data_IF_631191924756
#
_entry.id   IF_631191924756
#
_cell.length_a   1.000
_cell.length_b   1.000
_cell.length_c   1.000
_cell.angle_alpha   90.00
_cell.angle_beta   90.00
_cell.angle_gamma   90.00
#
_symmetry.space_group_name_H-M   'P 1'
#
loop_
_entity.id
_entity.type
_entity.pdbx_description
1 polymer ?
#
# COMPACT_ATOMS: atom_id res chain seq x y z
N UNK A 1 34.98 -34.01 15.02
CA UNK A 1 35.66 -33.72 16.05
C UNK A 1 36.57 -32.70 15.89
N UNK A 2 36.56 -31.44 15.10
CA UNK A 2 37.46 -30.71 15.64
C UNK A 2 37.57 -29.26 14.66
N UNK A 3 36.63 -28.36 14.52
CA UNK A 3 36.69 -26.99 14.14
C UNK A 3 35.50 -25.98 14.64
N UNK A 4 35.22 -26.04 16.32
CA UNK A 4 34.69 -25.14 17.10
C UNK A 4 35.25 -24.12 18.34
N UNK A 5 36.85 -24.27 18.31
CA UNK A 5 37.88 -23.75 19.42
C UNK A 5 37.77 -22.33 19.00
N UNK A 6 38.03 -21.51 17.32
CA UNK A 6 38.18 -20.78 17.03
C UNK A 6 37.31 -19.12 17.06
N UNK A 7 36.32 -19.76 17.50
CA UNK A 7 35.31 -18.30 17.11
C UNK A 7 35.22 -17.39 18.65
N UNK A 8 35.62 -17.92 20.31
CA UNK A 8 36.03 -17.59 21.24
C UNK A 8 36.69 -16.14 21.38
N UNK A 9 37.27 -15.90 20.63
CA UNK A 9 38.87 -14.72 20.66
C UNK A 9 38.21 -13.47 20.00
N UNK A 10 37.32 -13.22 19.27
CA UNK A 10 37.13 -12.34 18.25
C UNK A 10 36.24 -11.37 19.17
N UNK A 11 35.24 -12.03 20.09
CA UNK A 11 34.33 -10.91 20.65
C UNK A 11 34.88 -10.58 22.34
N UNK A 12 36.38 -10.65 22.42
CA UNK A 12 36.74 -10.37 23.51
C UNK A 12 37.52 -9.23 23.85
N UNK A 13 37.81 -8.96 22.46
CA UNK A 13 38.52 -7.83 21.89
C UNK A 13 37.87 -6.49 21.28
N UNK A 14 36.70 -6.48 21.22
CA UNK A 14 35.64 -5.04 20.98
C UNK A 14 34.29 -4.81 21.72
N UNK A 15 34.52 -5.79 22.87
CA UNK A 15 33.63 -5.65 24.28
C UNK A 15 33.22 -4.02 24.59
N UNK A 16 34.00 -3.75 25.31
CA UNK A 16 33.82 -2.21 25.42
C UNK A 16 33.64 -0.88 24.07
N UNK A 17 33.69 -0.69 23.12
CA UNK A 17 33.15 -0.26 22.39
C UNK A 17 31.60 -0.20 21.41
N UNK A 18 30.75 -1.36 21.98
CA UNK A 18 29.92 -1.68 21.41
C UNK A 18 28.44 -1.28 21.57
N UNK A 19 28.68 -0.48 22.68
CA UNK A 19 27.52 0.24 23.55
C UNK A 19 26.94 1.14 23.23
N UNK A 20 28.08 2.11 22.54
CA UNK A 20 27.73 3.78 22.17
C UNK A 20 27.19 3.73 20.59
N UNK A 21 28.22 2.79 19.98
CA UNK A 21 27.76 2.72 18.53
C UNK A 21 25.83 2.32 18.17
N UNK A 22 25.64 1.14 19.04
CA UNK A 22 24.07 0.53 18.77
C UNK A 22 23.33 1.72 19.49
N UNK A 23 23.48 2.58 20.47
CA UNK A 23 22.95 3.30 20.86
C UNK A 23 22.55 4.67 19.78
N UNK A 24 23.94 5.04 19.24
CA UNK A 24 24.06 5.90 17.58
C UNK A 24 22.62 5.17 16.88
N UNK A 25 22.74 4.15 16.61
CA UNK A 25 22.28 3.94 15.33
C UNK A 25 20.88 3.35 15.86
N UNK A 26 20.82 3.13 16.88
CA UNK A 26 19.13 3.22 17.62
C UNK A 26 18.65 4.84 17.66
N UNK A 27 19.33 5.76 18.10
CA UNK A 27 18.48 6.63 17.53
C UNK A 27 18.18 7.71 16.20
N UNK A 28 19.36 6.95 15.38
CA UNK A 28 19.26 7.48 14.11
C UNK A 28 18.16 6.40 12.94
N UNK A 29 17.87 5.66 13.41
CA UNK A 29 16.79 4.36 12.96
C UNK A 29 15.38 5.21 13.40
N UNK A 30 15.24 5.65 14.77
CA UNK A 30 14.36 6.16 15.10
C UNK A 30 13.99 7.23 14.88
N UNK A 31 14.64 7.92 14.29
CA UNK A 31 14.45 9.71 14.07
C UNK A 31 14.25 9.42 12.05
N UNK A 32 14.80 8.29 11.73
CA UNK A 32 13.93 8.18 10.52
C UNK A 32 12.95 7.32 10.41
N UNK A 33 12.84 6.85 11.36
CA UNK A 33 11.26 6.11 11.13
C UNK A 33 10.26 7.53 11.63
N UNK A 34 10.66 8.65 12.34
CA UNK A 34 9.59 9.45 12.96
C UNK A 34 9.66 10.31 11.51
N UNK A 35 10.67 10.66 10.61
CA UNK A 35 10.35 11.62 9.61
C UNK A 35 9.67 10.60 8.28
N UNK A 36 9.58 9.34 8.42
CA UNK A 36 8.91 8.87 7.61
C UNK A 36 7.26 8.45 7.95
N UNK A 37 7.27 8.50 9.35
CA UNK A 37 5.62 8.46 9.95
C UNK A 37 5.17 9.95 9.87
N UNK A 38 6.00 11.22 9.96
CA UNK A 38 5.36 12.18 9.79
C UNK A 38 5.36 12.82 8.05
N UNK A 39 6.24 12.42 7.33
CA UNK A 39 5.59 12.49 5.58
C UNK A 39 4.63 12.07 5.70
N UNK A 40 4.48 10.68 5.80
CA UNK A 40 3.44 9.34 6.10
C UNK A 40 2.15 10.47 6.06
N UNK A 41 1.96 11.49 7.18
CA UNK A 41 0.69 11.64 7.50
C UNK A 41 0.56 13.08 6.88
N UNK A 42 1.61 13.98 6.28
CA UNK A 42 1.40 14.98 5.52
C UNK A 42 1.19 14.64 4.12
N UNK A 43 1.07 13.69 3.63
CA UNK A 43 1.10 12.93 2.28
C UNK A 43 -0.97 12.61 2.46
N UNK A 44 -1.10 12.15 3.81
CA UNK A 44 -2.24 11.77 4.00
C UNK A 44 -3.12 13.02 3.73
N UNK A 45 -3.09 13.69 4.57
CA UNK A 45 -3.59 15.76 5.07
C UNK A 45 -3.88 16.27 3.34
N UNK A 46 -2.63 16.37 2.45
CA UNK A 46 -2.64 16.62 1.74
C UNK A 46 -3.95 16.17 0.37
N UNK A 47 -3.84 14.81 0.64
CA UNK A 47 -4.45 13.81 -0.09
C UNK A 47 -6.50 13.92 0.56
N UNK A 48 -6.43 14.35 1.42
CA UNK A 48 -7.70 14.63 2.16
C UNK A 48 -7.83 15.55 1.67
N UNK A 49 -7.14 17.00 1.81
CA UNK A 49 -7.38 18.03 1.04
C UNK A 49 -8.11 17.87 -0.84
N UNK A 50 -7.41 17.68 -1.03
CA UNK A 50 -7.41 17.54 -2.26
C UNK A 50 -8.79 16.67 -2.83
N UNK A 51 -9.56 15.56 -2.12
CA UNK A 51 -10.43 15.08 -2.10
C UNK A 51 -11.61 16.02 -1.86
N UNK A 52 -11.45 16.64 -1.08
CA UNK A 52 -12.62 17.88 -0.49
C UNK A 52 -12.48 18.28 -2.00
N UNK A 53 -11.42 18.87 -2.75
CA UNK A 53 -11.68 19.53 -3.52
C UNK A 53 -12.04 18.94 -4.45
N UNK A 54 -11.75 18.05 -5.03
CA UNK A 54 -12.46 17.48 -6.77
C UNK A 54 -13.84 16.97 -6.33
N UNK A 55 -14.67 17.29 -4.92
CA UNK A 55 -16.13 16.76 -4.41
C UNK A 55 -16.92 18.43 -4.26
N UNK A 56 -16.17 19.51 -4.54
CA UNK A 56 -16.48 21.31 -4.45
C UNK A 56 -17.17 21.28 -5.67
N UNK A 57 -18.09 22.34 -5.32
CA UNK A 57 -19.00 22.54 -6.82
C UNK A 57 -18.10 24.27 -7.37
N UNK A 58 -18.37 24.02 -8.71
CA UNK A 58 -18.22 26.01 -9.30
C UNK A 58 -17.70 26.84 -8.09
N UNK A 59 -18.71 27.41 -7.43
CA UNK A 59 -18.80 28.27 -6.92
C UNK A 59 -17.59 28.09 -5.63
N UNK A 60 -17.26 27.02 -4.96
CA UNK A 60 -16.38 26.38 -4.08
C UNK A 60 -15.06 26.57 -4.58
N UNK A 61 -14.84 25.96 -5.97
CA UNK A 61 -13.63 26.36 -6.64
C UNK A 61 -13.13 27.80 -7.07
N UNK A 62 -13.97 28.33 -7.08
CA UNK A 62 -13.93 29.52 -7.70
C UNK A 62 -13.83 30.59 -6.34
N UNK A 63 -14.25 30.33 -5.20
CA UNK A 63 -13.65 30.85 -3.68
C UNK A 63 -12.24 30.48 -3.51
N UNK A 64 -12.41 29.04 -3.89
CA UNK A 64 -11.02 28.26 -3.40
C UNK A 64 -9.52 29.22 -4.21
N UNK A 65 -10.03 29.05 -5.70
CA UNK A 65 -8.99 29.85 -6.34
C UNK A 65 -8.82 31.59 -6.14
N UNK A 66 -10.29 32.33 -5.67
CA UNK A 66 -9.68 33.26 -4.89
C UNK A 66 -8.65 33.69 -3.74
N UNK A 67 -9.03 32.78 -2.64
CA UNK A 67 -8.17 32.59 -1.35
C UNK A 67 -6.84 32.03 -2.29
N UNK A 68 -6.37 31.92 -3.31
CA UNK A 68 -4.89 31.68 -3.31
C UNK A 68 -4.72 32.57 -4.06
N UNK A 69 -5.19 34.27 -4.54
CA UNK A 69 -5.15 34.90 -5.30
C UNK A 69 -5.41 35.49 -6.40
N UNK A 70 -6.18 34.40 -6.93
CA UNK A 70 -6.52 34.05 -8.54
C UNK A 70 -8.11 34.38 -9.31
N UNK A 71 -8.70 35.35 -8.07
CA UNK A 71 -9.82 35.78 -7.94
C UNK A 71 -10.56 35.75 -9.33
N UNK A 72 -10.33 36.97 -10.39
CA UNK A 72 -10.39 37.19 -11.70
C UNK A 72 -10.78 35.84 -12.52
N UNK A 73 -9.71 34.56 -12.14
CA UNK A 73 -9.74 33.35 -12.68
C UNK A 73 -11.11 32.66 -12.41
N UNK A 74 -11.44 33.10 -10.48
CA UNK A 74 -12.62 32.07 -10.09
C UNK A 74 -13.89 32.35 -10.41
N UNK A 75 -13.58 33.64 -10.79
CA UNK A 75 -14.97 33.98 -12.04
C UNK A 75 -15.59 33.57 -12.67
N UNK A 76 -14.70 33.14 -13.65
CA UNK A 76 -14.33 32.81 -15.29
C UNK A 76 -14.65 30.87 -15.18
N UNK A 77 -14.18 30.34 -13.90
CA UNK A 77 -14.77 28.99 -13.64
C UNK A 77 -16.20 28.57 -13.32
N UNK A 78 -16.92 29.55 -12.12
CA UNK A 78 -17.96 30.30 -12.00
C UNK A 78 -19.05 30.24 -13.17
N UNK A 79 -18.55 30.96 -14.23
CA UNK A 79 -19.20 31.29 -15.18
C UNK A 79 -19.38 30.27 -16.50
N UNK A 80 -17.97 29.33 -16.37
CA UNK A 80 -18.16 27.93 -17.25
C UNK A 80 -18.41 26.98 -16.30
N UNK A 81 -19.14 26.97 -15.17
CA UNK A 81 -19.63 25.99 -14.50
C UNK A 81 -18.36 24.81 -14.34
N UNK A 82 -17.19 25.12 -14.10
CA UNK A 82 -15.94 24.32 -13.80
C UNK A 82 -16.43 23.61 -12.42
N UNK A 83 -16.63 22.48 -12.43
CA UNK A 83 -16.64 21.63 -10.66
C UNK A 83 -14.92 21.04 -10.60
N UNK A 84 -14.96 20.59 -9.18
CA UNK A 84 -13.56 20.08 -8.28
C UNK A 84 -13.14 18.85 -9.70
N UNK A 85 -14.49 17.85 -10.47
CA UNK A 85 -14.05 16.71 -11.15
C UNK A 85 -14.07 17.24 -12.55
N UNK A 86 -14.06 18.66 -12.73
CA UNK A 86 -13.70 18.47 -14.30
C UNK A 86 -12.10 19.40 -14.12
N UNK A 87 -12.00 19.66 -13.28
CA UNK A 87 -10.41 20.53 -12.59
C UNK A 87 -9.30 19.51 -13.67
N UNK A 88 -8.90 18.10 -13.22
CA UNK A 88 -8.31 17.28 -13.87
C UNK A 88 -7.36 17.21 -15.15
N UNK A 89 -8.92 17.74 -15.84
CA UNK A 89 -9.31 17.52 -17.47
C UNK A 89 -8.73 19.02 -18.40
N UNK A 90 -8.98 19.79 -17.85
CA UNK A 90 -8.54 20.99 -18.16
C UNK A 90 -7.20 21.11 -18.85
N UNK A 91 -6.85 21.86 -20.39
CA UNK A 91 -5.83 22.25 -20.75
C UNK A 91 -5.30 23.61 -20.79
N UNK A 92 -4.32 24.02 -21.18
CA UNK A 92 -3.64 25.46 -21.17
C UNK A 92 -4.67 25.94 -22.64
N UNK A 93 -5.04 25.44 -23.39
CA UNK A 93 -6.24 25.97 -24.10
C UNK A 93 -7.37 26.31 -23.59
N UNK A 94 -7.89 25.30 -23.30
CA UNK A 94 -9.14 25.77 -22.28
C UNK A 94 -9.26 27.22 -21.40
N UNK A 95 -8.46 27.01 -20.91
CA UNK A 95 -8.29 28.55 -20.14
C UNK A 95 -7.65 29.55 -20.81
N UNK A 96 -7.33 29.39 -21.82
CA UNK A 96 -7.21 30.69 -22.96
C UNK A 96 -8.71 30.65 -23.53
N UNK A 97 -9.59 29.71 -24.02
CA UNK A 97 -10.61 29.85 -24.47
C UNK A 97 -12.02 30.33 -22.95
N UNK A 98 -11.46 29.99 -21.70
CA UNK A 98 -12.10 31.17 -20.82
C UNK A 98 -11.41 32.14 -20.97
N UNK A 99 -10.56 32.95 -21.41
CA UNK A 99 -10.35 34.29 -21.64
C UNK A 99 -9.32 34.73 -20.18
N UNK A 100 -8.38 33.33 -20.10
CA UNK A 100 -7.21 33.63 -18.47
C UNK A 100 -6.30 33.78 -19.78
N UNK A 101 -5.88 34.90 -20.22
CA UNK A 101 -4.85 35.90 -20.89
C UNK A 101 -3.67 35.85 -20.76
N UNK A 102 -3.41 36.00 -19.45
CA UNK A 102 -1.92 36.26 -18.83
C UNK A 102 -1.34 34.76 -18.47
N UNK A 103 -0.31 34.66 -19.37
CA UNK A 103 0.43 33.48 -19.79
C UNK A 103 0.93 33.25 -17.97
N UNK A 104 1.50 34.17 -16.90
CA UNK A 104 1.93 33.85 -15.91
C UNK A 104 0.61 33.25 -15.17
N UNK A 105 -0.50 33.75 -15.51
CA UNK A 105 -1.27 33.02 -14.17
C UNK A 105 -1.60 31.23 -15.00
N UNK A 106 -1.68 31.42 -16.46
CA UNK A 106 -1.98 29.67 -16.90
C UNK A 106 -0.97 29.04 -16.75
N UNK A 107 -0.11 29.15 -16.55
CA UNK A 107 0.95 28.41 -16.08
C UNK A 107 1.21 27.95 -14.24
N UNK A 108 0.77 29.32 -13.05
CA UNK A 108 0.49 28.81 -12.06
C UNK A 108 -0.79 27.47 -11.89
N UNK A 109 -1.85 28.09 -12.70
CA UNK A 109 -3.10 27.48 -12.66
C UNK A 109 -2.79 25.54 -13.14
N UNK A 110 -2.21 26.01 -14.21
CA UNK A 110 -2.23 24.79 -14.95
C UNK A 110 -1.27 23.80 -13.87
N UNK A 111 0.62 24.37 -13.56
CA UNK A 111 0.75 23.79 -12.16
C UNK A 111 -0.08 22.80 -11.10
N UNK A 112 -1.20 23.76 -10.74
CA UNK A 112 -1.27 22.86 -9.57
C UNK A 112 -2.55 22.11 -10.32
N UNK A 113 -3.28 22.08 -11.13
CA UNK A 113 -4.28 20.97 -11.96
C UNK A 113 -2.73 20.20 -11.94
N UNK A 114 -2.01 19.85 -12.30
CA UNK A 114 -0.88 18.89 -12.89
C UNK A 114 -0.48 17.99 -11.31
N UNK A 115 -0.74 19.13 -10.19
CA UNK A 115 -0.09 18.53 -8.95
C UNK A 115 -1.70 17.93 -8.41
N UNK A 116 -3.14 18.53 -8.63
CA UNK A 116 -4.15 17.62 -8.53
C UNK A 116 -4.14 16.36 -9.64
N UNK A 117 -4.00 16.33 -10.79
CA UNK A 117 -3.95 15.08 -11.86
C UNK A 117 -3.10 13.95 -10.66
N UNK A 118 -2.00 14.44 -10.24
CA UNK A 118 -1.10 13.65 -9.58
C UNK A 118 -1.48 12.68 -8.57
N UNK A 119 -2.33 14.14 -7.94
CA UNK A 119 -2.68 13.14 -6.49
C UNK A 119 -4.08 12.25 -6.83
N UNK A 120 -4.93 12.85 -7.59
CA UNK A 120 -5.79 11.80 -8.02
C UNK A 120 -5.64 10.77 -8.68
N UNK A 121 -4.86 10.69 -9.54
CA UNK A 121 -4.09 9.47 -9.52
C UNK A 121 -3.08 8.23 -8.83
N UNK A 122 -2.49 9.04 -7.16
CA UNK A 122 -2.11 8.48 -6.71
C UNK A 122 -3.11 7.49 -5.85
N UNK A 123 -4.15 8.21 -5.43
CA UNK A 123 -5.27 8.23 -4.73
C UNK A 123 -6.13 7.00 -5.79
N UNK A 124 -6.13 6.87 -7.07
CA UNK A 124 -7.09 6.16 -7.40
C UNK A 124 -5.88 4.36 -7.44
N UNK A 125 -5.20 4.92 -7.78
CA UNK A 125 -4.31 3.72 -7.71
C UNK A 125 -4.00 2.86 -6.31
N UNK A 126 -3.89 3.63 -5.16
CA UNK A 126 -4.07 3.24 -3.50
C UNK A 126 -5.20 2.73 -3.24
N UNK A 127 -6.15 3.00 -3.70
CA UNK A 127 -7.58 2.58 -3.80
C UNK A 127 -7.42 0.61 -3.75
N UNK A 128 -7.85 0.45 -2.61
CA UNK A 128 -8.43 -1.32 -2.33
C UNK A 128 -9.18 -1.91 -3.54
N UNK A 129 -8.63 -2.22 -4.38
CA UNK A 129 -8.86 -2.98 -5.25
C UNK A 129 -9.94 -4.46 -4.82
N UNK A 130 -9.02 -5.30 -3.61
CA UNK A 130 -9.71 -6.68 -2.94
C UNK A 130 -9.02 -6.03 -1.99
N UNK A 131 -9.39 -6.81 -0.58
CA UNK A 131 -9.21 -7.13 0.42
C UNK A 131 -9.44 -8.16 1.05
N UNK A 132 -8.52 -9.23 1.73
CA UNK A 132 -8.92 -10.04 2.28
C UNK A 132 -8.35 -11.00 3.55
N UNK A 133 -8.62 -12.01 3.96
CA UNK A 133 -8.28 -12.50 5.25
C UNK A 133 -7.87 -13.90 5.00
N UNK A 134 -6.89 -14.19 5.48
CA UNK A 134 -6.37 -15.44 6.14
C UNK A 134 -7.40 -16.49 6.23
N UNK A 135 -6.93 -17.71 5.63
CA UNK A 135 -8.44 -18.65 5.93
C UNK A 135 -7.63 -19.30 6.63
N UNK A 136 -8.36 -19.40 7.88
CA UNK A 136 -8.23 -20.78 9.01
C UNK A 136 -8.70 -21.45 9.31
N UNK A 137 -8.59 -23.01 9.47
CA UNK A 137 -9.52 -23.68 9.88
C UNK A 137 -10.25 -23.76 11.14
N UNK A 138 -11.58 -23.68 11.94
CA UNK A 138 -11.20 -23.70 13.31
C UNK A 138 -11.25 -25.04 13.60
N UNK A 139 -10.96 -25.04 15.26
CA UNK A 139 -10.66 -26.43 15.70
C UNK A 139 -11.30 -27.42 15.50
N UNK A 140 -11.87 -28.67 15.18
CA UNK A 140 -12.34 -30.09 15.62
C UNK A 140 -13.40 -29.59 14.23
N UNK A 141 -12.67 -29.84 12.72
CA UNK A 141 -13.25 -29.81 11.54
C UNK A 141 -14.09 -28.63 11.17
N UNK A 142 -13.88 -27.29 12.09
CA UNK A 142 -14.86 -26.34 11.77
C UNK A 142 -16.11 -26.41 12.75
N UNK A 143 -16.45 -27.63 13.09
CA UNK A 143 -17.57 -27.91 14.38
C UNK A 143 -17.20 -27.03 15.39
N UNK A 144 -16.36 -25.71 15.54
CA UNK A 144 -15.85 -24.89 16.52
C UNK A 144 -15.48 -23.66 15.40
N UNK A 145 -15.58 -22.37 15.74
CA UNK A 145 -15.62 -20.93 15.54
C UNK A 145 -14.05 -21.08 15.88
N UNK A 146 -13.49 -20.19 14.70
CA UNK A 146 -11.62 -20.50 14.87
C UNK A 146 -11.76 -19.72 16.59
N UNK A 147 -12.82 -18.53 16.98
CA UNK A 147 -12.49 -18.03 18.01
C UNK A 147 -13.10 -19.10 19.28
N UNK A 148 -13.70 -20.07 19.10
CA UNK A 148 -14.13 -21.03 20.46
C UNK A 148 -12.78 -21.38 21.75
N UNK A 149 -13.35 -20.87 22.79
CA UNK A 149 -13.34 -20.49 23.66
C UNK A 149 -11.60 -21.05 24.62
N UNK A 150 -10.69 -21.42 23.94
CA UNK A 150 -9.54 -21.45 24.57
C UNK A 150 -8.61 -20.30 24.57
N UNK A 151 -8.70 -19.28 25.02
CA UNK A 151 -8.03 -17.76 25.42
C UNK A 151 -6.20 -17.82 24.73
N UNK A 152 -5.82 -18.91 24.84
CA UNK A 152 -4.31 -19.30 24.22
C UNK A 152 -4.53 -19.50 22.95
N UNK A 153 -5.26 -19.87 22.05
CA UNK A 153 -5.00 -20.23 21.04
C UNK A 153 -5.80 -19.84 19.36
N UNK A 154 -6.29 -18.33 19.66
CA UNK A 154 -6.55 -17.69 18.52
C UNK A 154 -6.13 -16.30 18.63
N UNK A 155 -5.04 -16.31 17.59
CA UNK A 155 -4.20 -14.79 17.01
C UNK A 155 -4.97 -14.60 15.94
N UNK A 156 -4.61 -12.90 15.72
CA UNK A 156 -5.21 -12.29 14.74
C UNK A 156 -4.55 -13.14 13.34
N UNK A 157 -5.53 -13.17 12.24
CA UNK A 157 -5.23 -13.45 11.04
C UNK A 157 -4.63 -12.48 10.24
N UNK A 158 -3.58 -13.13 9.64
CA UNK A 158 -2.91 -12.20 8.43
C UNK A 158 -4.11 -11.71 7.16
N UNK A 159 -3.62 -10.46 7.06
CA UNK A 159 -4.83 -9.41 6.04
C UNK A 159 -3.95 -9.07 4.44
N UNK A 160 -4.97 -9.60 4.21
CA UNK A 160 -3.78 -9.56 2.65
C UNK A 160 -4.86 -8.48 1.68
N UNK A 161 -3.76 -7.34 1.24
CA UNK A 161 -5.06 -5.87 0.33
C UNK A 161 -3.84 -5.97 -0.81
N UNK A 162 -4.63 -5.77 -1.95
CA UNK A 162 -4.67 -5.41 -3.31
C UNK A 162 -4.91 -4.12 -3.44
N UNK A 163 -3.49 -3.35 -3.99
CA UNK A 163 -4.32 -2.32 -4.80
C UNK A 163 -3.98 -1.77 -6.54
N UNK A 164 -3.54 -0.95 -7.03
CA UNK A 164 -3.61 -0.96 -8.31
C UNK A 164 -1.98 -0.55 -8.69
N UNK A 165 -1.14 -0.77 -7.65
CA UNK A 165 -0.15 -0.63 -7.70
C UNK A 165 1.01 -1.82 -6.94
N UNK A 166 0.23 -2.39 -6.18
CA UNK A 166 0.73 -3.36 -4.70
C UNK A 166 0.23 -4.20 -4.40
N UNK A 167 0.30 -5.57 -4.21
CA UNK A 167 0.17 -6.43 -2.93
C UNK A 167 0.90 -6.29 -2.11
N UNK A 168 0.14 -6.43 -0.59
CA UNK A 168 0.07 -6.00 0.27
C UNK A 168 0.16 -7.23 1.63
N UNK A 169 0.92 -8.10 2.32
CA UNK A 169 0.62 -9.17 2.59
C UNK A 169 1.24 -8.12 4.12
N UNK A 170 0.20 -8.81 5.55
CA UNK A 170 0.84 -8.61 6.95
C UNK A 170 1.09 -10.03 6.98
N UNK A 171 1.74 -9.96 7.40
CA UNK A 171 2.19 -11.61 8.51
C UNK A 171 2.22 -11.00 9.81
N UNK A 172 1.25 -12.22 10.68
CA UNK A 172 1.20 -12.39 12.07
C UNK A 172 2.62 -13.79 12.64
N UNK A 173 3.54 -12.79 13.36
CA UNK A 173 4.55 -13.82 13.75
C UNK A 173 4.01 -13.56 15.20
N UNK A 174 4.00 -14.72 15.68
CA UNK A 174 3.65 -15.44 17.02
C UNK A 174 4.99 -15.27 17.49
N UNK A 175 5.42 -14.86 18.93
CA UNK A 175 6.41 -15.20 19.85
C UNK A 175 6.78 -16.80 20.43
N UNK A 176 5.52 -17.13 20.34
CA UNK A 176 5.35 -18.48 20.66
C UNK A 176 4.77 -19.43 20.32
N UNK A 177 5.50 -20.77 19.15
CA UNK A 177 4.90 -21.40 18.43
C UNK A 177 3.17 -22.37 18.75
N UNK A 178 3.48 -22.41 20.22
CA UNK A 178 2.69 -22.80 20.91
C UNK A 178 1.32 -22.76 21.33
N UNK A 179 1.16 -21.35 21.67
CA UNK A 179 0.34 -20.70 22.89
C UNK A 179 0.01 -19.17 21.78
N UNK A 180 0.03 -19.24 20.68
CA UNK A 180 -0.05 -18.52 19.59
C UNK A 180 -0.94 -17.27 19.50
N UNK A 181 -1.52 -16.69 21.23
CA UNK A 181 -2.20 -15.37 21.37
C UNK A 181 -1.43 -14.48 22.20
N UNK A 182 -1.87 -15.11 23.42
CA UNK A 182 -1.91 -14.60 24.74
C UNK A 182 -0.17 -14.41 25.07
N UNK A 183 0.60 -15.04 24.60
CA UNK A 183 2.04 -14.76 24.41
C UNK A 183 2.50 -13.07 23.52
N UNK A 184 1.59 -12.29 23.15
CA UNK A 184 1.84 -11.68 21.98
C UNK A 184 2.54 -12.34 20.73
N UNK A 185 2.39 -11.08 19.68
CA UNK A 185 2.87 -11.30 18.25
C UNK A 185 3.46 -10.12 17.68
N UNK A 186 4.40 -10.01 16.71
CA UNK A 186 4.51 -9.49 15.79
C UNK A 186 4.16 -9.16 14.63
N UNK A 187 3.48 -7.87 14.07
CA UNK A 187 3.46 -7.89 12.97
C UNK A 187 4.08 -7.71 11.61
N UNK A 188 4.56 -7.94 10.88
CA UNK A 188 5.52 -7.68 9.32
C UNK A 188 4.71 -7.17 7.76
N UNK A 189 5.05 -6.19 7.00
CA UNK A 189 4.24 -5.82 6.47
C UNK A 189 5.31 -5.93 5.22
N UNK A 190 4.45 -6.84 4.22
CA UNK A 190 5.40 -7.10 3.04
C UNK A 190 5.02 -6.39 1.96
N UNK A 191 5.71 -5.92 1.15
CA UNK A 191 4.79 -4.76 -0.02
C UNK A 191 5.28 -5.34 -1.50
N UNK A 192 4.89 -5.89 -2.24
CA UNK A 192 5.26 -6.18 -3.61
C UNK A 192 4.46 -5.33 -4.63
N UNK A 193 5.34 -4.89 -4.98
CA UNK A 193 5.07 -3.80 -6.47
C UNK A 193 4.28 -5.29 -7.37
N UNK A 194 3.45 -4.63 -8.52
CA UNK A 194 2.61 -5.31 -9.02
C UNK A 194 3.96 -6.11 -10.58
N UNK A 195 4.59 -5.03 -10.72
CA UNK A 195 5.70 -4.57 -11.67
C UNK A 195 6.91 -5.81 -11.08
N UNK A 196 7.17 -6.13 -9.96
CA UNK A 196 8.18 -7.21 -9.51
C UNK A 196 7.28 -8.75 -9.37
N UNK A 197 6.10 -8.87 -9.99
CA UNK A 197 5.16 -10.65 -9.20
C UNK A 197 6.29 -10.92 -11.23
N UNK A 198 6.66 -12.07 -11.38
CA UNK A 198 7.01 -12.76 -12.39
C UNK A 198 6.07 -14.23 -12.56
N UNK A 199 5.46 -14.70 -11.39
CA UNK A 199 4.47 -15.24 -11.71
C UNK A 199 3.38 -15.65 -10.75
N UNK A 200 2.13 -16.57 -10.61
CA UNK A 200 1.15 -16.64 -9.75
C UNK A 200 0.47 -17.93 -9.95
N UNK A 201 1.20 -19.10 -8.95
CA UNK A 201 0.45 -20.21 -9.05
C UNK A 201 -0.68 -20.32 -7.86
N UNK A 202 -1.52 -21.19 -8.28
CA UNK A 202 -2.71 -22.12 -7.71
C UNK A 202 -1.92 -23.22 -7.13
N UNK A 203 -2.54 -23.48 -5.79
CA UNK A 203 -2.23 -24.68 -5.54
C UNK A 203 -3.14 -25.12 -4.49
N UNK A 204 -3.85 -26.30 -5.36
CA UNK A 204 -4.56 -27.11 -4.29
C UNK A 204 -4.14 -28.29 -3.30
N UNK A 205 -4.44 -27.96 -1.96
CA UNK A 205 -3.91 -29.19 -1.20
C UNK A 205 -5.17 -30.00 -0.84
N UNK A 206 -4.74 -30.82 -1.27
CA UNK A 206 -6.22 -32.39 -0.73
C UNK A 206 -5.71 -32.26 0.70
N UNK A 207 -7.03 -32.55 1.35
CA UNK A 207 -6.99 -32.83 2.75
C UNK A 207 -6.50 -34.51 3.11
N UNK A 208 -5.81 -34.92 3.95
CA UNK A 208 -5.07 -35.45 4.18
C UNK A 208 -5.83 -37.02 4.66
N UNK A 209 -5.48 -38.22 4.41
CA UNK A 209 -7.07 -39.02 4.32
C UNK A 209 -7.09 -39.39 5.99
N UNK A 210 -6.49 -39.10 7.06
CA UNK A 210 -6.63 -39.35 8.31
C UNK A 210 -6.29 -37.61 9.03
N UNK A 211 -6.55 -37.10 8.56
CA UNK A 211 -6.53 -35.26 9.14
C UNK A 211 -7.83 -34.59 8.31
N UNK A 212 -8.37 -33.66 9.66
CA UNK A 212 -9.77 -33.55 8.84
C UNK A 212 -9.61 -31.91 8.39
N UNK A 213 -8.56 -31.78 7.73
CA UNK A 213 -8.23 -30.69 6.86
C UNK A 213 -9.76 -30.44 5.65
N UNK A 214 -9.75 -29.11 5.68
CA UNK A 214 -11.01 -28.75 4.24
C UNK A 214 -9.84 -28.28 3.23
N UNK A 215 -10.16 -28.69 1.95
CA UNK A 215 -8.85 -28.41 1.38
C UNK A 215 -8.37 -27.01 1.42
N UNK A 216 -7.26 -26.88 1.66
CA UNK A 216 -7.18 -25.38 1.68
C UNK A 216 -6.44 -24.97 0.18
N UNK A 217 -6.59 -23.58 -0.13
CA UNK A 217 -5.95 -23.15 -1.43
C UNK A 217 -4.88 -22.09 -1.07
N UNK A 218 -4.17 -22.59 -1.41
CA UNK A 218 -2.09 -21.00 -1.66
C UNK A 218 -2.40 -21.06 -2.96
N UNK A 219 -2.36 -19.57 -2.62
CA UNK A 219 -2.14 -18.70 -3.73
C UNK A 219 -0.48 -18.34 -3.65
N UNK A 220 0.57 -18.79 -4.49
CA UNK A 220 2.10 -18.25 -4.45
C UNK A 220 2.38 -17.13 -5.01
N UNK A 221 3.18 -16.05 -5.02
CA UNK A 221 3.21 -15.09 -5.76
C UNK A 221 4.95 -15.04 -5.77
N UNK A 222 5.42 -15.35 -6.75
CA UNK A 222 6.76 -15.56 -6.91
C UNK A 222 7.43 -14.20 -7.94
N UNK A 223 8.05 -13.38 -7.41
CA UNK A 223 8.77 -11.75 -7.56
C UNK A 223 9.60 -12.62 -8.45
N UNK A 224 10.72 -11.68 -9.59
CA UNK A 224 11.75 -11.58 -10.39
C UNK A 224 12.53 -11.66 -9.70
N UNK A 225 13.13 -11.92 -8.06
CA UNK A 225 13.74 -12.13 -7.12
C UNK A 225 13.59 -13.38 -6.57
N UNK A 226 12.84 -14.59 -7.34
CA UNK A 226 12.99 -15.48 -6.70
C UNK A 226 12.27 -15.84 -5.22
N UNK A 227 11.89 -14.44 -4.61
CA UNK A 227 10.95 -14.45 -3.86
C UNK A 227 9.64 -15.09 -3.77
N UNK A 228 9.16 -16.22 -2.94
CA UNK A 228 7.70 -16.59 -2.81
C UNK A 228 7.12 -16.47 -1.72
N UNK A 229 5.81 -15.52 -1.89
CA UNK A 229 5.10 -14.97 -0.86
C UNK A 229 3.47 -15.99 -1.06
N UNK A 230 3.17 -16.43 0.06
CA UNK A 230 2.04 -17.46 0.10
C UNK A 230 0.77 -16.87 0.89
N UNK A 231 -0.54 -16.64 0.30
CA UNK A 231 -1.70 -16.67 0.29
C UNK A 231 -2.72 -17.37 0.84
N UNK A 232 -3.08 -17.63 2.18
CA UNK A 232 -3.72 -18.92 2.33
C UNK A 232 -5.26 -18.38 2.51
N UNK A 233 -6.32 -19.02 1.30
CA UNK A 233 -7.35 -18.09 0.97
C UNK A 233 -8.64 -19.67 0.78
N UNK A 234 -9.85 -19.25 1.05
CA UNK A 234 -10.49 -20.26 0.82
C UNK A 234 -10.45 -20.93 -0.96
N UNK A 235 -10.83 -21.90 -1.47
CA UNK A 235 -10.92 -22.54 -2.63
C UNK A 235 -11.46 -21.40 -3.50
N UNK A 236 -12.92 -20.99 -3.67
CA UNK A 236 -13.25 -20.31 -4.30
C UNK A 236 -12.88 -18.75 -4.56
N UNK A 237 -11.85 -18.37 -3.82
CA UNK A 237 -11.45 -16.93 -2.85
C UNK A 237 -10.41 -17.23 -3.44
N UNK A 238 -9.86 -18.10 -3.45
CA UNK A 238 -8.18 -18.18 -4.38
C UNK A 238 -7.91 -18.30 -6.07
N UNK A 239 -9.36 -18.41 -6.79
CA UNK A 239 -9.39 -18.57 -7.92
C UNK A 239 -9.72 -17.72 -8.17
N UNK A 240 -10.74 -17.00 -7.96
CA UNK A 240 -10.69 -15.36 -8.66
C UNK A 240 -9.57 -14.51 -8.08
N UNK A 241 -9.06 -14.71 -6.91
CA UNK A 241 -8.00 -13.61 -6.29
C UNK A 241 -6.82 -13.73 -7.49
N UNK A 242 -6.51 -14.90 -7.66
CA UNK A 242 -5.37 -15.04 -8.61
C UNK A 242 -5.46 -14.67 -10.35
N UNK A 243 -6.88 -14.11 -10.79
CA UNK A 243 -7.42 -13.29 -12.12
C UNK A 243 -7.53 -11.89 -11.49
N UNK A 244 -7.72 -11.94 -10.84
CA UNK A 244 -7.73 -10.32 -10.39
C UNK A 244 -6.07 -9.75 -10.53
N UNK A 245 -5.48 -10.52 -9.50
CA UNK A 245 -3.70 -10.22 -9.40
C UNK A 245 -3.41 -10.49 -11.09
N UNK A 246 -3.59 -11.07 -11.22
CA UNK A 246 -3.04 -11.24 -12.79
C UNK A 246 -3.19 -10.08 -13.75
N UNK A 247 -4.75 -9.99 -13.47
CA UNK A 247 -5.45 -8.49 -14.43
C UNK A 247 -4.93 -7.32 -13.91
N UNK A 248 -4.59 -7.34 -12.58
CA UNK A 248 -3.81 -5.81 -12.37
C UNK A 248 -2.33 -6.06 -12.52
N UNK A 249 -2.00 -6.87 -12.48
CA UNK A 249 -0.14 -6.87 -13.09
C UNK A 249 0.18 -6.69 -14.88
N UNK A 250 -0.87 -7.27 -15.69
CA UNK A 250 -1.07 -6.84 -16.60
C UNK A 250 -1.49 -5.50 -17.01
N UNK A 251 -2.37 -5.06 -16.52
CA UNK A 251 -2.88 -3.54 -16.65
C UNK A 251 -1.19 -2.38 -15.91
N UNK A 252 -1.02 -3.17 -15.34
CA UNK A 252 0.29 -1.97 -15.07
C UNK A 252 0.97 -1.96 -15.61
N UNK A 253 1.45 -3.41 -16.30
CA UNK A 253 2.80 -3.74 -17.28
C UNK A 253 2.24 -2.55 -18.70
N UNK A 254 1.17 -2.86 -19.08
CA UNK A 254 0.47 -1.85 -20.28
C UNK A 254 0.81 -0.41 -19.79
N UNK A 255 0.35 0.11 -18.43
CA UNK A 255 0.31 1.19 -18.11
C UNK A 255 2.05 1.65 -18.51
N UNK A 256 2.78 0.91 -17.70
CA UNK A 256 4.32 0.97 -17.79
C UNK A 256 4.94 1.36 -18.95
N UNK A 257 4.50 0.36 -20.03
CA UNK A 257 4.83 0.88 -21.98
C UNK A 257 4.07 2.09 -22.13
N UNK A 258 2.83 2.40 -22.07
CA UNK A 258 2.40 3.81 -21.93
C UNK A 258 3.53 5.13 -21.69
N UNK A 259 4.68 4.68 -21.25
CA UNK A 259 4.97 6.34 -20.32
C UNK A 259 4.07 6.68 -19.21
N UNK A 260 3.28 6.30 -19.20
CA UNK A 260 2.40 6.64 -17.55
C UNK A 260 3.18 6.66 -16.63
N UNK A 261 3.75 7.28 -16.09
CA UNK A 261 4.64 7.10 -14.44
C UNK A 261 3.85 6.76 -13.40
N UNK A 262 4.73 5.70 -12.90
CA UNK A 262 4.29 5.65 -11.31
C UNK A 262 4.24 6.51 -10.98
N UNK A 263 2.79 6.70 -10.24
CA UNK A 263 2.69 7.50 -9.34
C UNK A 263 3.54 7.67 -8.31
N UNK A 264 5.07 8.46 -8.23
CA UNK A 264 5.32 8.44 -7.27
C UNK A 264 4.51 9.42 -6.36
N UNK A 265 4.42 8.95 -4.97
CA UNK A 265 4.00 9.45 -3.77
C UNK A 265 4.35 11.05 -3.90
N UNK A 266 4.24 12.53 -4.12
CA UNK A 266 4.52 13.86 -3.73
C UNK A 266 5.32 13.61 -2.57
N UNK A 267 6.43 13.91 -2.61
CA UNK A 267 7.68 14.27 -1.55
C UNK A 267 8.48 13.30 -1.19
N UNK A 268 8.75 12.52 -2.47
CA UNK A 268 10.03 11.57 -2.22
C UNK A 268 10.91 11.80 -4.11
N UNK A 269 11.43 12.97 -3.75
CA UNK A 269 12.69 13.77 -4.27
C UNK A 269 13.72 13.85 -3.52
#
# INVERSE_FOLDING_TARGET
>A
NCRVKERRSFFAQWGPFLPSFTRQLRKAMFHKRNEEVKNERDIEEEVSEYMDLLQKDAKEIGAHLAEQGHADVGEKFVAHKIDGRLLPFITTDALIRMGVNIVGDQLTIVEEIERIRVMSRAIKSNKPIWTGEEFRQGPCRNKLPFHFPCCCCVGPTEKYELTGIKVSIKHVLYRVNWIGACCGYREIKDNIDLSQIADIDYLAESPGCCSCDVGRSILQITDKKTNTYLMHLKEEQAASVSVIIQTAVEENTLREARGIPKGRAPGMA
#
